data_IF_733017248944
#
_entry.id   IF_733017248944
#
_cell.length_a   1.000
_cell.length_b   1.000
_cell.length_c   1.000
_cell.angle_alpha   90.00
_cell.angle_beta   90.00
_cell.angle_gamma   90.00
#
_symmetry.space_group_name_H-M   'P 1'
#
loop_
_entity.id
_entity.type
_entity.pdbx_description
1 polymer ?
#
# COMPACT_ATOMS: atom_id res chain seq x y z
N UNK A 1 22.98 36.01 15.90
CA UNK A 1 22.89 34.76 16.34
C UNK A 1 23.04 33.83 15.17
N UNK A 2 22.84 33.99 13.91
CA UNK A 2 22.83 33.39 12.49
C UNK A 2 24.12 33.61 11.64
N UNK A 3 24.42 32.65 11.63
CA UNK A 3 25.84 32.13 10.93
C UNK A 3 25.24 31.94 9.58
N UNK A 4 25.80 32.28 8.10
CA UNK A 4 25.41 32.24 6.74
C UNK A 4 26.52 31.45 6.27
N UNK A 5 26.78 30.57 5.26
CA UNK A 5 27.70 29.58 4.37
C UNK A 5 27.40 30.22 3.07
N UNK A 6 28.08 31.11 2.75
CA UNK A 6 27.88 31.55 0.91
C UNK A 6 29.47 31.61 0.42
N UNK A 7 29.19 31.72 -0.58
CA UNK A 7 30.60 31.39 -1.60
C UNK A 7 31.25 32.76 -1.41
N UNK A 8 32.19 33.10 -1.79
CA UNK A 8 32.55 34.18 -1.85
C UNK A 8 32.15 35.10 -2.88
N UNK A 9 31.69 34.92 -3.79
CA UNK A 9 31.24 35.13 -5.48
C UNK A 9 29.59 36.07 -5.04
N UNK A 10 29.06 34.89 -4.17
CA UNK A 10 27.65 35.36 -4.02
C UNK A 10 27.37 36.57 -3.50
N UNK A 11 25.97 37.27 -3.34
CA UNK A 11 25.66 38.27 -2.78
C UNK A 11 25.28 38.34 -1.83
N UNK A 12 25.40 39.46 -0.54
CA UNK A 12 25.25 38.93 0.83
C UNK A 12 24.70 39.69 0.76
N UNK A 13 23.12 38.89 1.57
CA UNK A 13 22.29 39.51 1.71
C UNK A 13 21.97 40.44 3.25
N UNK A 14 21.12 41.51 2.89
CA UNK A 14 20.78 42.24 4.16
C UNK A 14 21.07 41.69 5.55
N UNK A 15 21.44 42.27 6.08
CA UNK A 15 21.26 41.93 8.06
C UNK A 15 22.66 41.79 9.07
N UNK A 16 22.04 42.05 9.96
CA UNK A 16 23.33 42.13 11.32
C UNK A 16 23.89 40.92 11.20
N UNK A 17 24.05 39.98 10.51
CA UNK A 17 24.71 38.46 10.53
C UNK A 17 25.77 38.08 11.66
N UNK A 18 25.94 37.16 12.16
CA UNK A 18 26.92 36.69 13.23
C UNK A 18 28.37 35.99 12.56
N UNK A 19 28.30 35.57 11.65
CA UNK A 19 29.10 35.86 10.67
C UNK A 19 28.46 34.89 9.22
N UNK A 20 29.70 35.19 8.38
CA UNK A 20 29.87 34.88 6.95
C UNK A 20 30.62 34.16 6.69
N UNK A 21 30.52 32.59 6.39
CA UNK A 21 31.31 31.80 6.30
C UNK A 21 31.61 31.59 4.93
N UNK A 22 33.23 30.74 4.25
CA UNK A 22 32.76 29.44 2.77
C UNK A 22 33.49 28.47 3.31
N UNK A 23 32.44 27.44 3.48
CA UNK A 23 32.61 26.19 3.66
C UNK A 23 31.59 25.25 2.37
N UNK A 24 32.37 24.66 1.73
CA UNK A 24 31.88 24.25 -0.44
C UNK A 24 31.72 23.02 0.80
N UNK A 25 32.30 22.04 1.47
CA UNK A 25 31.69 20.29 1.95
C UNK A 25 30.47 20.50 2.43
N UNK A 26 30.24 21.63 3.16
CA UNK A 26 28.37 21.32 3.73
C UNK A 26 27.67 22.07 2.87
N UNK A 27 26.39 21.22 3.27
CA UNK A 27 25.56 21.27 2.72
C UNK A 27 24.22 22.44 3.31
N UNK A 28 24.26 22.98 4.57
CA UNK A 28 24.04 24.12 5.29
C UNK A 28 24.07 25.22 4.73
N UNK A 29 23.14 26.52 4.60
CA UNK A 29 22.99 27.60 3.81
C UNK A 29 22.94 28.44 5.52
N UNK A 30 22.20 28.47 6.11
CA UNK A 30 22.36 29.01 7.50
C UNK A 30 22.47 28.16 8.61
N UNK A 31 23.38 28.78 9.67
CA UNK A 31 23.00 28.06 11.19
C UNK A 31 23.03 28.83 12.04
N UNK A 32 22.87 28.68 13.81
CA UNK A 32 22.36 28.99 14.66
C UNK A 32 22.75 27.92 15.79
N UNK A 33 22.78 28.10 17.03
CA UNK A 33 22.90 27.89 18.13
C UNK A 33 21.40 28.21 18.96
N UNK A 34 20.41 27.08 19.27
CA UNK A 34 19.24 27.17 20.18
C UNK A 34 19.44 27.37 21.41
N UNK A 35 18.82 28.90 21.60
CA UNK A 35 19.00 29.16 23.02
C UNK A 35 18.45 28.12 24.33
N UNK A 36 17.49 27.35 23.90
CA UNK A 36 16.38 26.31 24.45
C UNK A 36 17.44 24.94 24.89
N UNK A 37 17.69 24.15 23.49
CA UNK A 37 18.31 23.30 23.57
C UNK A 37 19.77 23.13 23.36
N UNK A 38 20.77 24.46 23.06
CA UNK A 38 21.81 24.43 23.41
C UNK A 38 22.40 24.03 21.80
N UNK A 39 21.73 23.10 21.13
CA UNK A 39 22.27 22.12 19.52
C UNK A 39 22.62 23.38 18.72
N UNK A 40 23.24 23.58 17.67
CA UNK A 40 22.91 23.84 16.29
C UNK A 40 21.87 23.29 15.69
N UNK A 41 21.27 24.21 15.08
CA UNK A 41 20.50 24.18 14.09
C UNK A 41 20.51 24.86 12.72
N UNK A 42 20.10 24.15 11.53
CA UNK A 42 20.82 24.23 10.09
C UNK A 42 18.64 24.27 9.27
N UNK A 43 19.85 25.45 8.12
CA UNK A 43 18.64 25.41 7.28
C UNK A 43 19.49 24.73 5.91
N UNK A 44 18.66 23.87 5.43
CA UNK A 44 19.02 22.84 4.23
C UNK A 44 18.46 23.31 2.97
N UNK A 45 19.08 23.02 2.07
CA UNK A 45 18.37 22.95 0.59
C UNK A 45 16.92 22.23 0.69
N UNK A 46 15.86 22.47 0.11
CA UNK A 46 14.66 21.47 -0.12
C UNK A 46 15.11 19.77 -0.93
N UNK A 47 14.20 18.56 -0.08
CA UNK A 47 15.01 17.66 -0.35
C UNK A 47 14.46 17.28 -1.76
N UNK A 48 14.09 18.03 -2.92
CA UNK A 48 13.97 17.89 -4.42
C UNK A 48 14.85 18.94 -4.98
N UNK A 49 16.14 19.59 -4.38
CA UNK A 49 16.80 19.89 -4.82
C UNK A 49 18.17 18.77 -5.17
N UNK A 50 18.59 18.99 -6.52
CA UNK A 50 19.73 18.10 -7.19
C UNK A 50 20.64 17.47 -6.19
N UNK A 51 21.46 18.36 -5.75
CA UNK A 51 22.18 18.23 -4.39
C UNK A 51 21.20 17.21 -3.08
N UNK A 52 20.48 17.18 -2.61
CA UNK A 52 19.77 16.66 -1.97
C UNK A 52 19.76 15.09 -2.47
N UNK A 53 19.21 14.94 -3.97
CA UNK A 53 19.17 14.33 -4.66
C UNK A 53 19.69 13.35 -4.61
N UNK A 54 21.17 13.67 -5.31
CA UNK A 54 22.61 13.06 -5.38
C UNK A 54 22.69 12.23 -3.98
N UNK A 55 22.73 13.08 -3.00
CA UNK A 55 23.15 12.10 -1.63
C UNK A 55 22.05 11.18 -1.40
N UNK A 56 20.55 11.01 -1.62
CA UNK A 56 19.97 10.78 -1.81
C UNK A 56 19.38 9.43 -2.71
N UNK A 57 20.67 9.36 -3.79
CA UNK A 57 20.62 8.43 -4.85
C UNK A 57 21.73 7.76 -4.33
N UNK A 58 22.89 8.12 -3.79
CA UNK A 58 23.98 7.65 -3.15
C UNK A 58 23.96 6.61 -2.02
N UNK A 59 23.42 7.36 -1.15
CA UNK A 59 22.46 6.45 -0.09
C UNK A 59 21.67 4.91 -0.23
N UNK A 60 20.73 5.27 -1.55
CA UNK A 60 20.10 4.03 -2.14
C UNK A 60 21.21 3.26 -2.93
N UNK A 61 22.45 3.32 -3.69
CA UNK A 61 22.93 3.08 -4.03
C UNK A 61 24.16 2.17 -3.38
N UNK A 62 24.18 2.59 -2.60
CA UNK A 62 25.19 1.99 -0.59
C UNK A 62 24.55 0.90 -0.64
N UNK A 63 23.32 1.01 -0.26
CA UNK A 63 22.39 -0.20 0.08
C UNK A 63 22.44 -1.12 -0.86
N UNK A 64 22.33 -0.96 -1.97
CA UNK A 64 22.27 -1.90 -3.10
C UNK A 64 23.69 -2.59 -3.48
N UNK A 65 24.64 -2.49 -3.21
CA UNK A 65 25.67 -2.27 -3.22
C UNK A 65 26.15 -3.41 -1.98
N UNK A 66 25.68 -3.11 -0.48
CA UNK A 66 25.50 -3.87 0.60
C UNK A 66 24.89 -4.87 0.10
N UNK A 67 23.46 -5.01 -1.01
CA UNK A 67 23.23 -6.26 -0.87
C UNK A 67 23.94 -7.18 -2.00
N UNK A 68 24.53 -6.94 -2.35
CA UNK A 68 25.18 -8.05 -3.15
C UNK A 68 26.57 -8.67 -2.79
N UNK A 69 27.29 -7.80 -1.36
CA UNK A 69 28.21 -8.35 -0.73
C UNK A 69 28.02 -8.71 0.76
N UNK A 70 26.49 -8.74 1.20
CA UNK A 70 25.93 -9.06 2.11
C UNK A 70 26.62 -10.17 2.98
N UNK A 71 26.90 -11.17 2.26
CA UNK A 71 27.38 -12.40 2.87
C UNK A 71 29.03 -12.76 3.45
N UNK A 72 29.73 -12.09 2.21
CA UNK A 72 30.79 -11.68 2.91
C UNK A 72 30.63 -10.22 4.09
N UNK A 73 29.91 -9.65 4.28
CA UNK A 73 30.00 -8.59 5.35
C UNK A 73 29.75 -9.66 6.91
N UNK A 74 28.58 -10.15 6.57
CA UNK A 74 27.98 -11.42 7.67
C UNK A 74 29.32 -12.05 7.96
N UNK A 75 29.89 -13.30 7.24
CA UNK A 75 31.26 -13.49 7.27
C UNK A 75 32.31 -12.99 7.76
N UNK A 76 32.86 -11.99 7.64
CA UNK A 76 33.80 -11.03 7.89
C UNK A 76 33.17 -10.47 10.05
N UNK A 77 31.61 -10.61 10.07
CA UNK A 77 31.40 -10.03 11.27
C UNK A 77 31.86 -10.95 12.26
N UNK A 78 31.29 -12.66 11.86
CA UNK A 78 31.16 -14.10 12.02
C UNK A 78 32.68 -14.10 12.23
N UNK A 79 33.63 -13.94 11.52
CA UNK A 79 34.85 -14.46 12.17
C UNK A 79 35.66 -13.47 12.99
N UNK A 80 35.09 -12.42 13.09
CA UNK A 80 35.64 -11.34 13.88
C UNK A 80 34.99 -11.63 15.73
N UNK A 81 33.92 -12.40 15.50
CA UNK A 81 33.42 -13.05 16.71
C UNK A 81 34.36 -13.62 17.83
N UNK A 82 35.24 -13.62 17.59
CA UNK A 82 36.33 -14.53 18.83
C UNK A 82 37.72 -14.00 18.57
N UNK A 83 37.40 -12.65 18.15
CA UNK A 83 38.76 -11.90 18.13
C UNK A 83 39.51 -11.59 19.19
N UNK A 84 40.63 -12.09 19.30
CA UNK A 84 41.66 -11.51 20.41
C UNK A 84 41.63 -9.91 21.48
N UNK A 85 41.03 -9.33 20.33
CA UNK A 85 41.17 -7.88 20.25
C UNK A 85 39.82 -7.13 21.35
N UNK A 86 39.90 -7.30 22.42
CA UNK A 86 37.99 -7.11 23.24
C UNK A 86 37.56 -5.79 22.86
N UNK A 87 37.74 -4.90 21.91
CA UNK A 87 37.16 -3.82 20.95
C UNK A 87 36.49 -4.14 20.10
N UNK A 88 37.39 -4.68 18.94
CA UNK A 88 37.26 -5.64 17.68
C UNK A 88 36.11 -6.57 17.70
N UNK A 89 36.41 -7.44 19.16
CA UNK A 89 35.45 -8.41 19.40
C UNK A 89 33.82 -7.93 20.15
N UNK A 90 33.64 -6.84 20.80
CA UNK A 90 32.58 -6.14 20.85
C UNK A 90 32.54 -5.08 19.80
N UNK A 91 32.73 -5.06 18.47
CA UNK A 91 32.26 -4.19 17.69
C UNK A 91 31.70 -5.31 16.60
N UNK A 92 32.14 -6.39 16.59
CA UNK A 92 31.55 -7.67 15.60
C UNK A 92 30.17 -7.61 16.19
N UNK A 93 30.20 -7.85 17.54
CA UNK A 93 28.67 -8.48 18.51
C UNK A 93 27.85 -7.24 18.17
N UNK A 94 28.01 -6.31 18.25
CA UNK A 94 27.70 -5.10 18.18
C UNK A 94 27.20 -4.87 16.09
N UNK A 95 27.73 -5.04 15.03
CA UNK A 95 27.30 -5.54 14.45
C UNK A 95 26.53 -6.36 13.66
N UNK A 96 26.64 -7.80 14.47
CA UNK A 96 26.00 -9.04 14.83
C UNK A 96 24.36 -8.56 15.19
N UNK A 97 24.20 -7.60 16.24
CA UNK A 97 23.20 -7.66 17.09
C UNK A 97 22.10 -6.53 15.70
N UNK A 98 22.96 -5.64 15.18
CA UNK A 98 22.31 -4.81 13.82
C UNK A 98 21.64 -5.70 13.10
N UNK A 99 22.54 -6.09 12.54
CA UNK A 99 22.50 -7.29 11.45
C UNK A 99 21.01 -8.14 11.96
N UNK A 100 20.97 -9.05 12.64
CA UNK A 100 20.32 -9.52 13.74
C UNK A 100 18.70 -8.72 13.82
N UNK A 101 19.15 -7.96 14.47
CA UNK A 101 17.68 -7.65 15.42
C UNK A 101 17.13 -6.13 14.38
N UNK A 102 18.09 -5.25 13.26
CA UNK A 102 17.55 -4.49 12.34
C UNK A 102 17.04 -2.96 13.27
N UNK A 103 18.16 -3.11 14.54
CA UNK A 103 18.42 -1.78 15.53
C UNK A 103 19.15 -0.72 14.91
N UNK A 104 19.20 0.31 15.66
CA UNK A 104 20.42 1.59 15.27
C UNK A 104 21.42 1.32 15.95
N UNK A 105 22.37 1.79 15.82
CA UNK A 105 23.49 1.74 16.00
C UNK A 105 24.04 1.93 17.78
N UNK A 106 23.24 3.58 17.76
CA UNK A 106 23.02 4.07 19.26
C UNK A 106 24.64 4.86 19.61
N UNK A 107 24.73 5.86 20.01
CA UNK A 107 25.52 6.79 20.58
C UNK A 107 25.46 6.56 21.88
N UNK A 108 26.27 7.00 22.49
CA UNK A 108 26.34 7.99 24.34
C UNK A 108 25.58 9.47 23.95
N UNK A 109 24.66 9.55 25.56
CA UNK A 109 23.69 10.57 24.99
C UNK A 109 24.10 11.66 26.48
N UNK A 110 23.48 12.88 26.34
CA UNK A 110 23.25 13.77 27.27
C UNK A 110 22.84 13.36 28.27
N UNK A 111 22.83 13.19 29.69
CA UNK A 111 21.88 13.02 30.96
C UNK A 111 20.81 13.37 30.74
N UNK A 112 20.42 14.95 30.29
CA UNK A 112 19.32 15.52 30.17
C UNK A 112 18.48 14.95 28.75
N UNK A 113 18.98 14.14 27.93
CA UNK A 113 18.23 13.02 27.07
C UNK A 113 17.61 12.15 27.64
N UNK A 114 16.22 11.99 26.56
CA UNK A 114 15.34 11.12 26.97
C UNK A 114 16.56 9.53 26.91
N UNK A 115 16.95 9.06 28.17
CA UNK A 115 17.07 7.53 28.23
C UNK A 115 16.92 6.30 26.93
N UNK A 116 17.85 6.34 26.24
CA UNK A 116 17.44 5.46 24.92
C UNK A 116 18.30 5.05 24.08
N UNK A 117 18.53 4.15 23.69
CA UNK A 117 19.53 3.10 23.70
C UNK A 117 19.93 2.35 22.03
N UNK A 118 20.62 2.27 21.56
CA UNK A 118 21.25 1.46 19.97
C UNK A 118 21.86 -0.21 20.65
N UNK A 119 21.72 -0.31 19.41
CA UNK A 119 23.01 -1.95 19.38
C UNK A 119 24.66 -1.39 20.40
N UNK A 120 24.79 -0.54 20.27
CA UNK A 120 26.45 -0.14 20.73
C UNK A 120 25.97 0.57 22.48
N UNK A 121 24.73 0.76 22.69
CA UNK A 121 24.37 1.08 23.92
C UNK A 121 23.83 0.62 24.96
N UNK A 122 23.63 -0.74 24.65
CA UNK A 122 22.96 -1.75 25.44
C UNK A 122 23.45 -1.48 26.74
N UNK A 123 22.48 -2.00 27.53
CA UNK A 123 22.74 -2.41 29.15
C UNK A 123 22.47 -4.08 29.79
N UNK A 124 23.16 -4.40 30.74
CA UNK A 124 22.79 -5.04 31.26
C UNK A 124 21.49 -5.66 31.58
N UNK A 125 20.57 -4.86 32.30
CA UNK A 125 19.13 -4.27 32.44
C UNK A 125 18.28 -4.68 31.24
N UNK A 126 19.00 -4.51 30.12
CA UNK A 126 18.16 -4.79 28.72
C UNK A 126 18.06 -6.17 28.18
N UNK A 127 18.78 -7.01 28.60
CA UNK A 127 18.98 -8.73 27.68
C UNK A 127 19.26 -9.23 29.24
N UNK A 128 17.70 -10.58 28.96
CA UNK A 128 17.32 -11.03 29.28
C UNK A 128 17.75 -12.88 28.62
N UNK A 129 18.57 -13.61 29.78
CA UNK A 129 18.93 -15.09 28.93
C UNK A 129 18.35 -15.95 29.16
N UNK A 130 17.63 -16.82 28.07
CA UNK A 130 16.80 -18.28 28.64
C UNK A 130 17.81 -19.53 28.38
N UNK A 131 16.91 -20.71 28.77
CA UNK A 131 18.29 -21.81 29.05
C UNK A 131 18.23 -22.88 27.77
N UNK A 132 17.43 -22.30 26.86
CA UNK A 132 17.10 -22.75 25.13
C UNK A 132 18.36 -22.26 24.72
N UNK A 133 19.07 -20.96 24.70
CA UNK A 133 19.76 -20.33 23.90
C UNK A 133 19.33 -18.65 23.16
N UNK A 134 17.70 -18.86 24.03
CA UNK A 134 16.62 -17.82 23.50
C UNK A 134 17.28 -16.36 23.99
N UNK A 135 17.48 -15.02 23.76
CA UNK A 135 18.20 -13.94 24.23
C UNK A 135 16.72 -13.16 24.06
N UNK A 136 16.46 -12.75 25.05
CA UNK A 136 15.30 -11.76 25.56
C UNK A 136 16.02 -10.17 25.33
N UNK A 137 15.70 -9.77 24.51
CA UNK A 137 16.18 -7.92 24.19
C UNK A 137 14.82 -7.00 24.19
N UNK A 138 14.82 -6.37 25.57
CA UNK A 138 13.85 -5.37 26.16
C UNK A 138 14.46 -3.59 26.73
N UNK A 139 14.15 -2.67 25.73
CA UNK A 139 14.57 -1.81 26.04
C UNK A 139 13.78 -0.30 25.25
N UNK A 140 14.27 0.87 25.11
CA UNK A 140 13.41 2.22 25.01
C UNK A 140 14.66 2.19 23.68
N UNK A 141 14.06 2.41 22.29
CA UNK A 141 14.93 2.49 21.41
C UNK A 141 14.30 4.48 20.96
N UNK A 142 15.05 4.95 19.75
CA UNK A 142 14.57 6.20 19.59
C UNK A 142 13.97 6.70 19.57
N UNK A 143 13.14 7.87 20.26
CA UNK A 143 11.58 8.45 20.41
C UNK A 143 10.95 8.20 21.06
N UNK A 144 11.91 7.19 22.27
CA UNK A 144 10.83 5.92 23.50
C UNK A 144 10.20 4.92 22.81
N UNK A 145 10.47 4.91 21.50
CA UNK A 145 9.75 3.60 21.00
C UNK A 145 9.96 2.33 21.66
N UNK A 146 9.27 1.44 22.38
CA UNK A 146 9.51 -0.23 23.00
C UNK A 146 10.12 -1.07 22.18
N UNK A 147 11.20 -1.31 22.24
CA UNK A 147 11.82 -2.69 21.21
C UNK A 147 11.85 -3.66 22.45
N UNK A 148 11.03 -5.06 21.64
CA UNK A 148 11.09 -5.89 22.25
C UNK A 148 11.73 -7.24 21.47
N UNK A 149 12.52 -7.89 21.46
CA UNK A 149 12.88 -9.05 20.90
C UNK A 149 12.79 -10.68 21.55
N UNK A 150 12.58 -11.04 20.82
CA UNK A 150 12.87 -12.77 21.80
C UNK A 150 13.59 -13.58 20.37
N UNK A 151 14.66 -13.94 20.64
CA UNK A 151 15.78 -14.53 19.44
C UNK A 151 16.57 -15.50 20.12
N UNK A 152 16.68 -16.93 18.92
CA UNK A 152 17.84 -17.53 19.25
C UNK A 152 18.85 -17.30 18.92
N UNK A 153 19.96 -17.07 19.19
CA UNK A 153 21.36 -17.04 18.94
C UNK A 153 22.19 -17.61 19.04
N UNK A 154 23.56 -17.62 18.75
CA UNK A 154 24.53 -18.67 18.30
C UNK A 154 25.47 -18.74 20.28
N UNK A 155 26.10 -19.45 20.57
CA UNK A 155 26.76 -19.71 21.51
C UNK A 155 27.41 -18.93 21.39
N UNK A 156 28.32 -18.49 20.60
CA UNK A 156 29.69 -17.31 20.67
C UNK A 156 28.76 -16.28 21.07
N UNK A 157 27.92 -16.11 20.39
CA UNK A 157 27.45 -14.38 20.52
C UNK A 157 26.55 -14.17 22.13
N UNK A 158 25.99 -15.15 22.80
CA UNK A 158 25.42 -15.56 23.91
C UNK A 158 26.51 -15.58 24.91
N UNK A 159 27.88 -15.81 24.95
CA UNK A 159 29.34 -16.03 25.41
C UNK A 159 29.79 -14.61 25.19
N UNK A 160 29.82 -13.75 24.60
CA UNK A 160 30.43 -12.48 24.58
C UNK A 160 29.24 -11.73 25.31
N UNK A 161 28.03 -12.05 24.87
CA UNK A 161 26.70 -11.15 25.74
C UNK A 161 26.83 -11.17 27.36
N UNK A 162 27.05 -12.45 27.66
CA UNK A 162 27.31 -12.87 28.94
C UNK A 162 28.47 -11.99 29.38
N UNK A 163 29.79 -12.23 28.93
CA UNK A 163 30.75 -11.89 29.29
C UNK A 163 30.73 -10.57 29.29
N UNK A 164 30.35 -9.90 28.28
CA UNK A 164 30.53 -8.51 28.24
C UNK A 164 29.42 -7.45 29.78
N UNK A 165 28.12 -8.07 29.47
CA UNK A 165 27.23 -7.65 30.86
C UNK A 165 27.77 -8.08 32.32
N UNK A 166 29.11 -8.54 32.05
CA UNK A 166 28.88 -9.19 33.96
C UNK A 166 30.69 -7.76 33.95
N UNK A 167 31.07 -7.66 32.84
CA UNK A 167 31.92 -6.64 32.92
C UNK A 167 31.59 -5.13 32.67
N UNK A 168 30.20 -4.53 32.51
CA UNK A 168 30.10 -3.58 32.26
C UNK A 168 29.67 -2.72 33.39
N UNK A 169 30.49 -1.32 33.17
CA UNK A 169 29.99 -0.18 34.27
C UNK A 169 28.84 0.42 33.70
N UNK A 170 28.59 0.64 32.49
CA UNK A 170 27.33 1.54 32.33
C UNK A 170 26.71 0.64 31.03
N UNK A 171 27.92 0.30 29.43
CA UNK A 171 27.19 -0.09 28.32
C UNK A 171 27.86 -0.95 28.50
N UNK A 172 27.17 -2.56 27.68
CA UNK A 172 28.06 -3.79 27.95
C UNK A 172 29.25 -3.82 26.68
N UNK A 173 28.66 -2.65 25.75
CA UNK A 173 30.02 -2.26 24.22
C UNK A 173 30.39 -0.90 24.64
N UNK A 174 30.68 -0.91 26.30
CA UNK A 174 31.95 0.14 26.76
C UNK A 174 33.14 0.56 25.78
N UNK A 175 33.40 1.38 25.16
CA UNK A 175 34.33 1.78 23.66
C UNK A 175 34.05 1.56 22.68
N UNK A 176 32.79 1.04 22.26
CA UNK A 176 32.37 1.13 20.95
C UNK A 176 31.24 2.08 20.25
N UNK A 177 31.33 2.88 19.66
CA UNK A 177 30.78 3.81 19.32
C UNK A 177 30.38 3.97 17.66
N UNK A 178 29.29 4.81 16.49
CA UNK A 178 29.03 4.29 15.36
C UNK A 178 30.24 5.12 14.68
N UNK A 179 31.43 5.68 14.80
CA UNK A 179 32.65 5.61 14.23
C UNK A 179 33.61 4.36 13.72
N UNK A 180 33.89 3.75 14.86
CA UNK A 180 34.70 2.01 14.90
C UNK A 180 33.43 1.39 14.46
N UNK A 181 31.79 1.32 14.39
CA UNK A 181 31.29 0.13 13.90
C UNK A 181 31.67 0.44 12.23
N UNK A 182 31.70 2.11 11.99
CA UNK A 182 31.64 2.23 10.36
C UNK A 182 33.25 2.03 9.94
N UNK A 183 34.14 2.16 10.35
CA UNK A 183 35.71 1.70 10.47
C UNK A 183 35.26 0.09 9.92
N UNK A 184 35.50 -0.88 10.94
CA UNK A 184 35.24 -2.04 11.12
C UNK A 184 34.16 -2.50 9.38
N UNK A 185 33.31 -1.88 9.22
CA UNK A 185 32.22 -2.09 8.28
C UNK A 185 33.00 -1.87 7.01
N UNK A 186 34.00 -0.52 7.00
CA UNK A 186 34.47 0.05 5.75
C UNK A 186 35.53 -0.96 5.53
N UNK A 187 36.10 -1.86 6.20
CA UNK A 187 37.12 -3.04 5.72
C UNK A 187 36.33 -4.07 4.72
N UNK A 188 35.51 -4.47 4.77
CA UNK A 188 34.63 -5.08 3.94
C UNK A 188 34.26 -4.72 2.53
N UNK A 189 33.65 -3.21 2.75
CA UNK A 189 33.33 -2.37 2.05
C UNK A 189 33.38 -0.88 1.95
N UNK A 190 34.08 -0.59 1.65
CA UNK A 190 34.36 1.40 1.75
C UNK A 190 33.04 2.24 1.45
N UNK A 191 33.00 2.55 2.38
CA UNK A 191 31.82 3.56 2.84
C UNK A 191 30.69 2.69 3.39
N UNK A 192 30.93 2.12 3.98
CA UNK A 192 29.66 1.17 4.54
C UNK A 192 29.29 1.82 5.49
N UNK A 193 27.93 2.07 6.25
CA UNK A 193 27.69 2.17 8.10
C UNK A 193 26.76 1.58 8.42
N UNK A 194 26.31 1.73 9.73
CA UNK A 194 25.66 0.92 10.18
C UNK A 194 23.72 1.46 10.21
N UNK A 195 24.00 2.85 9.58
CA UNK A 195 22.93 3.22 8.86
C UNK A 195 22.23 1.99 7.47
N UNK A 196 23.42 2.02 6.87
CA UNK A 196 22.77 1.57 5.67
C UNK A 196 22.19 -0.08 5.31
N UNK A 197 22.27 -0.74 6.73
CA UNK A 197 21.86 -1.57 6.75
C UNK A 197 20.15 -1.63 6.83
N UNK A 198 19.92 -0.96 8.23
CA UNK A 198 18.35 -0.47 7.39
C UNK A 198 17.30 -0.25 6.48
N UNK A 199 18.40 0.92 5.77
CA UNK A 199 18.22 0.86 4.53
C UNK A 199 17.79 -0.38 3.26
N UNK A 200 18.65 -1.36 3.62
CA UNK A 200 18.91 -2.61 3.02
C UNK A 200 17.79 -3.20 3.07
N UNK A 201 17.24 -3.85 4.61
CA UNK A 201 16.22 -4.63 5.14
C UNK A 201 15.36 -3.78 4.58
N UNK A 202 14.85 -2.81 4.88
CA UNK A 202 13.47 -2.34 4.57
C UNK A 202 13.27 -2.17 3.27
N UNK A 203 14.03 -2.15 2.10
CA UNK A 203 14.05 -2.40 0.89
C UNK A 203 13.73 -3.63 0.31
N UNK A 204 14.71 -4.62 1.28
CA UNK A 204 14.30 -5.89 0.86
C UNK A 204 12.89 -6.74 0.98
N UNK A 205 12.38 -6.31 2.52
CA UNK A 205 11.02 -6.74 3.09
C UNK A 205 10.15 -5.86 2.17
N UNK A 206 9.94 -4.91 1.39
CA UNK A 206 9.53 -4.33 0.35
C UNK A 206 9.31 -5.28 -0.63
N UNK A 207 10.53 -5.77 -1.44
CA UNK A 207 10.44 -5.96 -2.63
C UNK A 207 10.19 -7.41 -2.78
N UNK A 208 10.52 -8.39 -1.63
CA UNK A 208 10.16 -9.50 -1.23
C UNK A 208 8.54 -9.53 -1.08
N UNK A 209 7.99 -8.86 -0.35
CA UNK A 209 6.57 -8.81 -0.27
C UNK A 209 5.91 -8.27 -1.36
N UNK A 210 6.01 -7.73 -2.10
CA UNK A 210 5.86 -7.15 -3.52
C UNK A 210 6.04 -8.51 -4.81
N UNK A 211 6.97 -9.20 -4.59
CA UNK A 211 6.70 -10.20 -5.31
C UNK A 211 6.46 -11.73 -4.78
N UNK A 212 5.86 -11.74 -3.64
CA UNK A 212 5.44 -12.75 -3.17
C UNK A 212 3.89 -12.65 -3.18
N UNK A 213 3.51 -11.25 -3.19
CA UNK A 213 1.91 -10.91 -3.41
C UNK A 213 1.35 -10.55 -4.90
N UNK A 214 0.73 -11.84 -5.74
CA UNK A 214 0.89 -11.59 -6.73
C UNK A 214 -0.11 -10.28 -7.24
N UNK A 215 -0.09 -9.79 -8.26
CA UNK A 215 -1.44 -8.35 -8.96
C UNK A 215 -0.76 -8.26 -10.65
N UNK A 216 -2.23 -8.68 -11.21
CA UNK A 216 -2.03 -8.18 -12.24
C UNK A 216 -2.00 -7.16 -12.69
N UNK A 217 -1.44 -6.74 -13.96
CA UNK A 217 -1.93 -5.55 -15.30
C UNK A 217 -3.45 -4.81 -15.22
N UNK A 218 -4.28 -6.01 -15.45
CA UNK A 218 -5.98 -5.94 -15.19
C UNK A 218 -6.40 -5.25 -13.79
N UNK A 219 -5.67 -5.87 -12.73
CA UNK A 219 -6.17 -5.49 -11.35
C UNK A 219 -6.26 -4.53 -11.56
N UNK A 220 -7.41 -3.54 -10.48
CA UNK A 220 -7.72 -2.14 -10.32
C UNK A 220 -6.62 -1.55 -9.22
N UNK A 221 -6.67 -0.09 -9.99
CA UNK A 221 -5.60 0.58 -8.98
C UNK A 221 -5.57 0.88 -7.71
N UNK A 222 -6.85 0.61 -6.57
CA UNK A 222 -6.84 0.75 -5.68
C UNK A 222 -6.57 -0.93 -4.89
N UNK A 223 -6.50 -1.81 -5.81
CA UNK A 223 -5.43 -3.25 -5.30
C UNK A 223 -4.12 -2.96 -5.23
N UNK A 224 -3.63 -2.82 -6.62
CA UNK A 224 -2.02 -1.93 -6.67
C UNK A 224 -1.29 -1.03 -5.48
N UNK A 225 -2.22 -0.04 -5.40
CA UNK A 225 -2.20 0.52 -3.93
C UNK A 225 -2.16 0.13 -2.57
N UNK A 226 -3.25 -1.09 -2.57
CA UNK A 226 -3.10 -2.17 -1.53
C UNK A 226 -1.72 -2.92 -1.22
N UNK A 227 -1.49 -3.43 -1.93
CA UNK A 227 -0.05 -4.33 -2.19
C UNK A 227 1.01 -3.41 -1.62
N UNK A 228 1.02 -2.68 -2.29
CA UNK A 228 2.60 -1.32 -2.27
C UNK A 228 1.81 -1.09 -0.84
N UNK A 229 1.58 -0.50 0.21
CA UNK A 229 1.15 -0.47 1.37
C UNK A 229 1.63 -1.16 2.02
N UNK A 230 0.95 -2.81 1.82
CA UNK A 230 1.45 -3.46 2.77
C UNK A 230 2.64 -3.83 2.42
N UNK A 231 3.56 -3.65 1.73
CA UNK A 231 5.14 -3.89 1.16
C UNK A 231 5.52 -2.89 2.40
N UNK A 232 4.93 -1.91 2.38
CA UNK A 232 5.58 -0.31 3.18
C UNK A 232 5.45 -0.83 4.82
N UNK A 233 4.37 -1.40 5.28
CA UNK A 233 4.04 -2.01 6.88
C UNK A 233 5.54 -2.97 6.33
N UNK A 234 5.29 -4.16 6.10
CA UNK A 234 6.76 -4.56 6.05
C UNK A 234 8.04 -3.90 6.61
N UNK A 235 8.40 -2.99 5.28
CA UNK A 235 9.60 -2.39 6.12
C UNK A 235 9.39 -1.47 7.09
N UNK A 236 8.52 -1.07 7.58
CA UNK A 236 7.79 -0.36 8.84
C UNK A 236 7.67 -1.50 10.32
N UNK A 237 7.95 -2.49 9.61
CA UNK A 237 7.64 -3.72 10.89
C UNK A 237 9.21 -3.74 11.20
N UNK A 238 10.17 -4.24 10.06
CA UNK A 238 11.27 -4.81 9.98
C UNK A 238 12.03 -3.40 11.07
N UNK A 239 11.71 -2.55 10.90
CA UNK A 239 12.26 -1.04 11.25
C UNK A 239 11.92 -0.74 12.39
N UNK A 240 10.94 -1.17 13.08
CA UNK A 240 10.11 -0.53 14.42
C UNK A 240 9.56 0.54 14.27
N UNK A 241 9.28 0.99 13.42
CA UNK A 241 8.82 2.66 13.09
C UNK A 241 6.89 2.45 13.52
N UNK A 242 7.13 2.72 14.64
CA UNK A 242 6.03 2.97 15.56
C UNK A 242 5.51 4.39 15.86
N UNK A 243 4.27 4.67 15.79
CA UNK A 243 3.99 5.76 16.02
C UNK A 243 2.54 5.36 17.22
N UNK A 244 2.37 6.41 18.00
CA UNK A 244 1.11 6.30 19.03
C UNK A 244 -0.25 6.22 18.43
N UNK A 245 -0.97 5.08 18.70
CA UNK A 245 -2.14 4.81 18.29
C UNK A 245 -3.14 6.30 18.31
N UNK A 246 -4.28 7.12 17.39
CA UNK A 246 -4.45 7.86 17.59
C UNK A 246 -5.94 7.47 18.62
N UNK A 247 -6.20 8.29 19.51
CA UNK A 247 -7.24 8.00 20.48
C UNK A 247 -8.49 7.48 20.23
N UNK A 248 -8.77 8.41 18.49
CA UNK A 248 -9.69 7.92 17.61
C UNK A 248 -9.78 6.85 16.95
N UNK A 249 -8.56 5.70 16.65
CA UNK A 249 -8.67 4.78 15.60
C UNK A 249 -9.59 4.18 15.79
N UNK A 250 -9.64 3.54 17.19
CA UNK A 250 -10.46 2.43 17.52
C UNK A 250 -12.10 2.70 16.66
N UNK A 251 -12.73 3.65 17.20
CA UNK A 251 -13.93 4.21 17.07
C UNK A 251 -13.97 4.83 15.05
N UNK A 252 -13.01 5.26 15.04
CA UNK A 252 -12.62 5.27 13.26
C UNK A 252 -12.89 4.18 12.66
N UNK A 253 -12.65 3.16 12.91
CA UNK A 253 -12.13 1.76 12.45
C UNK A 253 -13.63 1.23 12.87
N UNK A 254 -14.65 1.27 13.78
CA UNK A 254 -15.78 0.71 13.81
C UNK A 254 -16.63 1.35 12.90
N UNK A 255 -16.79 2.65 12.92
CA UNK A 255 -17.79 3.34 12.42
C UNK A 255 -17.51 3.11 11.02
N UNK A 256 -16.50 3.19 10.23
CA UNK A 256 -15.91 2.52 8.88
C UNK A 256 -16.62 1.17 8.63
N UNK A 257 -16.49 -0.04 9.79
CA UNK A 257 -17.12 -1.08 9.21
C UNK A 257 -18.42 -1.29 9.22
N UNK A 258 -19.21 -0.30 10.45
CA UNK A 258 -20.45 -0.06 10.32
C UNK A 258 -21.00 0.37 9.22
N UNK A 259 -20.62 1.55 8.60
CA UNK A 259 -20.71 2.09 7.24
C UNK A 259 -20.57 0.67 6.18
N UNK A 260 -20.15 0.13 6.01
CA UNK A 260 -19.66 -0.91 4.90
C UNK A 260 -20.41 -2.05 5.25
N UNK A 261 -21.07 -2.59 6.31
CA UNK A 261 -21.61 -3.51 7.12
C UNK A 261 -23.11 -3.12 6.01
N UNK A 262 -23.81 -1.89 6.33
CA UNK A 262 -25.22 -0.94 6.11
C UNK A 262 -25.18 -0.69 4.37
N UNK A 263 -24.15 -0.43 4.04
CA UNK A 263 -23.75 -0.15 2.51
C UNK A 263 -24.19 -1.64 1.67
N UNK A 264 -23.44 -2.73 2.52
CA UNK A 264 -23.83 -4.02 2.15
C UNK A 264 -25.34 -4.65 2.03
N UNK A 265 -25.78 -4.33 3.06
CA UNK A 265 -27.45 -4.25 3.43
C UNK A 265 -28.19 -3.76 2.21
N UNK A 266 -28.08 -2.21 2.17
CA UNK A 266 -28.94 -1.47 1.48
C UNK A 266 -28.75 -2.02 -0.46
N UNK A 267 -27.09 -2.64 -0.83
CA UNK A 267 -27.13 -2.74 -1.80
C UNK A 267 -27.87 -4.24 -2.03
N UNK A 268 -28.12 -4.93 -1.12
CA UNK A 268 -28.77 -6.04 -1.17
C UNK A 268 -30.58 -6.15 -1.41
N UNK A 269 -30.36 -4.94 -0.47
CA UNK A 269 -32.11 -4.56 -0.68
C UNK A 269 -32.30 -4.54 -2.24
N UNK A 270 -31.26 -2.96 -2.62
CA UNK A 270 -31.74 -2.53 -4.29
C UNK A 270 -31.86 -3.83 -5.17
N UNK A 271 -30.99 -4.76 -5.03
CA UNK A 271 -30.63 -5.57 -6.02
C UNK A 271 -32.02 -6.48 -6.03
N UNK A 272 -32.46 -6.85 -4.66
CA UNK A 272 -33.75 -7.87 -4.70
C UNK A 272 -35.03 -6.96 -5.54
N UNK A 273 -35.17 -5.41 -4.72
CA UNK A 273 -36.25 -4.66 -5.61
C UNK A 273 -36.18 -4.90 -7.18
N UNK A 274 -34.97 -4.90 -7.95
CA UNK A 274 -34.86 -5.02 -9.35
C UNK A 274 -35.42 -6.10 -10.00
N UNK A 275 -34.52 -7.16 -8.67
CA UNK A 275 -35.22 -8.82 -9.22
C UNK A 275 -36.44 -9.19 -9.05
N UNK A 276 -37.52 -8.40 -8.28
CA UNK A 276 -38.83 -8.21 -8.00
C UNK A 276 -39.52 -7.46 -9.17
N UNK A 277 -38.93 -6.59 -9.65
CA UNK A 277 -39.74 -5.61 -10.84
C UNK A 277 -39.52 -6.43 -11.77
N UNK A 278 -38.53 -7.57 -12.22
CA UNK A 278 -38.28 -8.11 -13.32
C UNK A 278 -39.22 -9.36 -13.17
N UNK A 279 -39.32 -10.14 -12.18
CA UNK A 279 -40.62 -10.86 -11.77
C UNK A 279 -41.67 -10.77 -12.46
N UNK A 280 -42.38 -9.30 -11.70
CA UNK A 280 -43.67 -8.86 -12.22
C UNK A 280 -43.87 -8.34 -13.30
N UNK A 281 -42.60 -7.81 -14.16
CA UNK A 281 -42.89 -7.27 -15.20
C UNK A 281 -43.31 -8.52 -16.58
N UNK A 282 -42.24 -9.70 -16.19
CA UNK A 282 -42.63 -11.18 -16.46
C UNK A 282 -44.06 -11.74 -16.16
N UNK A 283 -44.56 -11.59 -14.99
CA UNK A 283 -46.12 -12.12 -14.93
C UNK A 283 -46.72 -11.46 -15.77
N UNK A 284 -46.73 -10.02 -15.70
CA UNK A 284 -47.53 -9.10 -16.29
C UNK A 284 -47.55 -9.45 -17.94
N UNK A 285 -46.40 -9.68 -18.66
CA UNK A 285 -46.27 -10.20 -20.22
C UNK A 285 -47.03 -11.40 -19.78
N UNK A 286 -46.58 -12.40 -19.06
CA UNK A 286 -47.31 -13.66 -19.84
C UNK A 286 -49.00 -13.57 -19.30
N UNK A 287 -49.21 -12.64 -18.75
CA UNK A 287 -50.99 -12.47 -18.85
C UNK A 287 -51.19 -11.73 -19.79
N UNK A 288 -50.91 -10.87 -20.18
CA UNK A 288 -50.84 -10.16 -21.65
C UNK A 288 -51.03 -11.03 -22.58
N UNK A 289 -49.98 -11.36 -23.22
CA UNK A 289 -49.89 -12.55 -23.60
C UNK A 289 -50.85 -13.84 -23.89
N UNK A 290 -51.36 -14.23 -22.87
CA UNK A 290 -52.70 -15.19 -22.58
C UNK A 290 -53.95 -14.50 -23.65
N UNK A 291 -54.50 -13.28 -22.88
CA UNK A 291 -55.18 -12.65 -23.40
C UNK A 291 -55.38 -12.19 -24.68
N UNK A 292 -54.30 -11.88 -25.43
CA UNK A 292 -54.21 -12.01 -26.86
C UNK A 292 -53.90 -12.78 -27.94
N UNK A 293 -53.46 -14.15 -27.39
CA UNK A 293 -53.27 -15.39 -28.02
C UNK A 293 -55.24 -15.73 -27.69
N UNK A 294 -55.36 -15.86 -26.81
CA UNK A 294 -57.23 -16.27 -27.13
C UNK A 294 -57.77 -15.04 -28.10
N UNK A 295 -57.56 -13.97 -28.27
CA UNK A 295 -58.78 -13.42 -29.08
C UNK A 295 -58.28 -13.56 -30.22
N UNK A 296 -56.94 -14.16 -30.93
CA UNK A 296 -55.94 -14.20 -31.92
C UNK A 296 -57.50 -15.78 -32.31
N UNK A 297 -56.93 -16.54 -31.39
CA UNK A 297 -57.88 -17.99 -32.13
C UNK A 297 -58.94 -18.08 -31.86
N UNK A 298 -59.69 -17.18 -31.23
CA UNK A 298 -61.66 -16.44 -31.51
C UNK A 298 -61.84 -15.99 -32.97
N UNK A 299 -60.39 -15.19 -33.49
CA UNK A 299 -60.54 -14.49 -34.73
C UNK A 299 -60.43 -16.02 -35.79
N UNK A 300 -59.31 -16.46 -35.27
CA UNK A 300 -59.28 -17.34 -36.48
C UNK A 300 -60.69 -18.25 -36.26
N UNK A 301 -61.36 -19.23 -35.65
CA UNK A 301 -62.28 -19.48 -35.66
C UNK A 301 -63.40 -19.19 -35.89
N UNK A 302 -63.57 -17.85 -36.04
CA UNK A 302 -64.89 -17.16 -36.67
C UNK A 302 -64.71 -17.12 -38.12
N UNK A 303 -63.13 -16.70 -38.31
CA UNK A 303 -62.57 -16.77 -39.86
C UNK A 303 -62.76 -18.36 -41.03
N UNK A 304 -62.28 -19.37 -39.76
CA UNK A 304 -63.04 -20.55 -40.27
C UNK A 304 -64.23 -20.44 -40.82
N UNK A 305 -65.32 -20.13 -39.49
CA UNK A 305 -66.72 -20.54 -39.70
C UNK A 305 -66.84 -19.66 -41.40
N UNK A 306 -66.94 -18.63 -41.10
CA UNK A 306 -66.99 -18.03 -42.36
C UNK A 306 -66.46 -18.35 -43.90
N UNK A 307 -65.42 -19.05 -43.49
CA UNK A 307 -64.94 -19.24 -45.20
C UNK A 307 -65.80 -20.53 -45.05
N UNK A 308 -65.94 -21.91 -44.55
CA UNK A 308 -67.08 -22.52 -44.76
C UNK A 308 -68.53 -22.24 -45.29
N UNK A 309 -68.89 -20.75 -44.62
CA UNK A 309 -70.26 -20.71 -45.18
C UNK A 309 -70.11 -19.74 -46.49
N UNK A 310 -68.91 -19.27 -46.65
CA UNK A 310 -68.76 -18.88 -48.46
C UNK A 310 -68.38 -20.03 -48.96
N UNK A 311 -68.31 -21.34 -48.67
CA UNK A 311 -67.96 -22.42 -49.55
C UNK A 311 -69.89 -22.73 -49.85
N UNK A 312 -70.40 -23.09 -49.22
CA UNK A 312 -71.84 -23.83 -48.64
C UNK A 312 -72.60 -22.38 -50.16
N UNK A 313 -72.50 -21.26 -49.52
CA UNK A 313 -73.53 -19.98 -50.64
C UNK A 313 -72.61 -20.16 -51.80
N UNK A 314 -71.40 -20.65 -52.26
CA UNK A 314 -70.73 -20.59 -53.54
C UNK A 314 -71.55 -22.15 -54.22
N UNK A 315 -71.65 -22.98 -53.47
CA UNK A 315 -72.84 -23.96 -54.15
C UNK A 315 -73.54 -24.02 -54.22
N UNK A 316 -74.40 -22.76 -53.59
CA UNK A 316 -75.77 -23.27 -53.94
C UNK A 316 -76.27 -21.74 -54.67
N UNK A 317 -75.02 -20.80 -55.55
CA UNK A 317 -75.09 -19.99 -56.26
C UNK A 317 -75.82 -18.54 -56.11
N UNK A 318 -75.70 -18.48 -54.37
CA UNK A 318 -76.14 -17.64 -53.80
C UNK A 318 -74.61 -16.48 -53.36
N UNK A 319 -75.64 -14.66 -53.61
CA UNK A 319 -74.13 -14.01 -53.61
C UNK A 319 -73.46 -14.02 -51.89
N UNK A 320 -72.45 -14.14 -52.59
CA UNK A 320 -71.31 -14.10 -51.32
C UNK A 320 -70.60 -12.74 -50.85
N UNK A 321 -70.63 -12.07 -51.72
CA UNK A 321 -70.17 -10.60 -51.80
C UNK A 321 -69.96 -9.93 -49.93
N UNK A 322 -70.97 -10.03 -49.52
CA UNK A 322 -71.09 -9.28 -47.97
C UNK A 322 -70.62 -10.05 -47.20
N UNK A 323 -70.36 -11.66 -47.34
CA UNK A 323 -69.46 -12.61 -46.15
C UNK A 323 -67.94 -12.62 -46.86
N UNK A 324 -67.69 -12.47 -47.74
CA UNK A 324 -66.25 -12.30 -48.63
C UNK A 324 -65.82 -10.70 -48.06
N UNK A 325 -66.73 -9.46 -47.80
CA UNK A 325 -66.25 -8.65 -47.19
C UNK A 325 -65.82 -8.33 -45.70
N UNK A 326 -67.11 -8.87 -45.11
CA UNK A 326 -66.47 -9.88 -43.50
C UNK A 326 -65.37 -10.56 -43.22
N UNK A 327 -65.28 -11.70 -44.24
CA UNK A 327 -64.04 -12.45 -43.72
C UNK A 327 -62.95 -11.73 -44.05
N UNK A 328 -63.07 -10.44 -45.20
CA UNK A 328 -61.74 -9.76 -45.28
C UNK A 328 -61.30 -8.73 -43.94
N UNK A 329 -62.25 -8.33 -43.58
CA UNK A 329 -62.57 -7.30 -41.92
C UNK A 329 -61.85 -8.18 -40.69
N UNK A 330 -62.19 -9.48 -40.87
CA UNK A 330 -62.00 -10.58 -40.08
C UNK A 330 -60.31 -10.44 -39.94
N UNK A 331 -59.63 -10.96 -41.50
CA UNK A 331 -58.81 -10.63 -41.67
C UNK A 331 -57.25 -10.34 -41.20
N UNK A 332 -58.00 -8.49 -41.81
CA UNK A 332 -57.47 -7.35 -40.93
C UNK A 332 -56.98 -7.10 -39.64
N UNK A 333 -58.32 -7.94 -38.77
CA UNK A 333 -58.49 -7.71 -37.80
C UNK A 333 -57.24 -8.88 -36.90
N UNK A 334 -57.12 -9.66 -37.37
CA UNK A 334 -56.46 -11.30 -37.14
C UNK A 334 -54.75 -10.47 -37.08
N UNK A 335 -54.75 -9.76 -38.89
CA UNK A 335 -53.29 -9.30 -38.63
C UNK A 335 -52.99 -8.02 -37.53
N UNK A 336 -53.83 -7.05 -37.28
CA UNK A 336 -53.64 -6.10 -36.38
C UNK A 336 -53.70 -7.01 -34.87
N UNK A 337 -54.03 -7.68 -35.04
CA UNK A 337 -53.94 -8.80 -33.64
C UNK A 337 -52.92 -9.41 -33.31
N UNK A 338 -52.04 -9.92 -34.26
CA UNK A 338 -50.86 -10.93 -34.57
C UNK A 338 -49.83 -9.88 -34.44
N UNK A 339 -49.61 -8.53 -34.99
CA UNK A 339 -48.68 -7.39 -34.66
C UNK A 339 -48.93 -6.78 -33.38
N UNK A 340 -50.10 -6.88 -32.66
CA UNK A 340 -49.89 -6.56 -31.28
C UNK A 340 -49.45 -7.18 -29.97
N UNK A 341 -49.20 -8.58 -30.59
CA UNK A 341 -48.69 -9.95 -30.03
C UNK A 341 -47.05 -9.62 -30.03
N UNK A 342 -46.76 -9.02 -31.35
CA UNK A 342 -45.38 -8.74 -32.12
C UNK A 342 -44.85 -7.64 -31.20
N UNK A 343 -45.64 -6.45 -31.09
CA UNK A 343 -44.80 -5.15 -30.56
C UNK A 343 -45.11 -5.46 -29.12
N UNK A 344 -45.80 -6.59 -28.65
CA UNK A 344 -45.80 -6.94 -26.62
C UNK A 344 -44.51 -7.43 -26.71
N UNK A 345 -44.27 -8.76 -27.82
CA UNK A 345 -43.08 -9.25 -27.01
C UNK A 345 -41.71 -8.59 -27.48
N UNK A 346 -41.79 -7.50 -28.09
CA UNK A 346 -40.58 -6.76 -28.91
C UNK A 346 -40.61 -5.67 -27.12
N UNK A 347 -42.03 -4.68 -26.98
CA UNK A 347 -41.95 -3.83 -25.38
C UNK A 347 -41.43 -4.45 -24.05
N UNK A 348 -41.71 -6.12 -23.97
CA UNK A 348 -41.29 -6.66 -22.80
C UNK A 348 -39.77 -6.77 -23.08
N UNK A 349 -39.33 -7.42 -23.98
CA UNK A 349 -37.70 -7.90 -24.28
C UNK A 349 -37.03 -6.33 -23.91
N UNK A 350 -37.56 -5.12 -24.48
CA UNK A 350 -36.34 -4.05 -24.14
C UNK A 350 -36.69 -3.75 -22.92
N UNK A 351 -37.61 -3.68 -21.92
CA UNK A 351 -37.99 -3.35 -20.78
C UNK A 351 -37.24 -4.74 -20.10
N UNK A 352 -37.18 -6.11 -20.52
CA UNK A 352 -36.03 -7.02 -19.65
C UNK A 352 -34.62 -6.26 -19.90
N UNK A 353 -34.61 -6.53 -20.63
CA UNK A 353 -33.21 -5.63 -20.90
C UNK A 353 -32.63 -4.71 -20.68
N UNK A 354 -33.02 -3.41 -20.41
CA UNK A 354 -32.86 -2.64 -19.48
C UNK A 354 -32.66 -2.43 -18.01
N UNK A 355 -34.08 -3.56 -17.26
CA UNK A 355 -33.81 -3.69 -16.19
C UNK A 355 -32.45 -4.57 -15.67
N UNK A 356 -31.57 -5.83 -16.31
CA UNK A 356 -31.17 -6.32 -16.54
C UNK A 356 -29.68 -5.66 -16.37
N UNK A 357 -29.80 -5.12 -17.58
CA UNK A 357 -28.29 -3.88 -17.50
C UNK A 357 -28.29 -2.74 -16.33
N UNK A 358 -29.31 -2.46 -15.73
CA UNK A 358 -29.53 -1.79 -14.96
C UNK A 358 -29.32 -2.72 -13.20
N UNK A 359 -29.33 -3.72 -13.41
CA UNK A 359 -28.87 -4.58 -12.21
C UNK A 359 -27.56 -4.81 -12.55
N UNK A 360 -27.28 -5.26 -13.54
CA UNK A 360 -25.99 -5.47 -13.44
C UNK A 360 -24.57 -4.78 -13.25
N UNK A 361 -25.47 -3.02 -13.84
CA UNK A 361 -24.37 -2.23 -13.69
C UNK A 361 -24.59 -1.87 -12.14
N UNK A 362 -25.25 -1.82 -10.88
CA UNK A 362 -25.03 -1.89 -9.95
C UNK A 362 -25.02 -2.58 -9.31
N UNK A 363 -24.93 -3.64 -9.82
CA UNK A 363 -23.65 -5.22 -8.95
C UNK A 363 -22.58 -5.02 -9.18
N UNK A 364 -22.19 -4.51 -10.45
CA UNK A 364 -20.67 -3.89 -10.61
C UNK A 364 -20.25 -2.99 -10.00
N UNK A 365 -20.76 -1.65 -9.39
CA UNK A 365 -20.71 -0.48 -8.53
C UNK A 365 -20.77 -1.05 -7.80
N UNK A 366 -21.51 -1.49 -6.83
CA UNK A 366 -21.31 -2.19 -5.39
C UNK A 366 -20.27 -3.19 -5.40
N UNK A 367 -20.00 -3.80 -6.01
CA UNK A 367 -19.03 -5.02 -6.00
C UNK A 367 -17.89 -4.25 -5.84
N UNK A 368 -17.50 -3.02 -6.74
CA UNK A 368 -16.53 -2.50 -6.47
C UNK A 368 -15.95 -1.22 -5.47
N UNK A 369 -17.18 -0.93 -5.00
CA UNK A 369 -17.37 -0.01 -4.03
C UNK A 369 -16.88 -0.86 -2.20
N UNK A 370 -17.10 -2.18 -2.55
CA UNK A 370 -17.57 -2.96 -1.20
C UNK A 370 -15.88 -3.60 -0.97
N UNK A 371 -15.04 -3.62 -2.33
CA UNK A 371 -13.84 -4.29 -2.75
C UNK A 371 -12.55 -3.29 -1.80
N UNK A 372 -13.54 -2.33 -2.63
CA UNK A 372 -12.34 -0.90 -2.27
C UNK A 372 -12.31 -0.44 -0.68
N UNK A 373 -13.75 -0.41 -0.25
CA UNK A 373 -13.87 -0.23 1.20
C UNK A 373 -13.10 -1.49 2.19
N UNK A 374 -13.01 -2.48 1.82
CA UNK A 374 -12.22 -3.71 2.59
C UNK A 374 -11.36 -3.62 3.10
N UNK A 375 -10.36 -3.17 1.66
CA UNK A 375 -8.97 -3.03 1.49
C UNK A 375 -8.56 -2.07 2.60
N UNK A 376 -8.95 -0.69 2.31
CA UNK A 376 -9.25 0.35 2.99
C UNK A 376 -9.16 0.28 5.10
N UNK A 377 -10.48 -0.53 5.21
CA UNK A 377 -10.19 -0.91 6.39
C UNK A 377 -9.62 -1.93 6.61
N UNK A 378 -8.95 -2.86 5.74
CA UNK A 378 -7.86 -3.86 6.70
C UNK A 378 -6.85 -3.50 6.61
N UNK A 379 -6.16 -2.23 5.93
CA UNK A 379 -4.72 -1.29 5.90
C UNK A 379 -4.75 -0.56 6.80
N UNK A 380 -5.86 -0.08 7.27
CA UNK A 380 -6.05 0.67 8.39
C UNK A 380 -5.96 0.46 9.65
N UNK A 381 -6.54 -1.44 9.90
CA UNK A 381 -6.43 -2.21 10.92
C UNK A 381 -5.17 -1.95 11.15
N UNK A 382 -4.80 -2.43 9.94
CA UNK A 382 -2.88 -3.42 10.23
C UNK A 382 -1.94 -2.27 10.27
N UNK A 383 -2.43 -1.08 10.21
CA UNK A 383 -1.28 0.16 10.17
C UNK A 383 -1.34 0.92 11.60
N UNK A 384 -2.46 0.71 12.56
CA UNK A 384 -2.66 1.34 13.42
C UNK A 384 -1.71 2.35 14.28
N UNK A 385 -0.82 1.20 14.70
CA UNK A 385 0.56 1.65 15.25
C UNK A 385 2.06 1.56 14.68
N UNK A 386 1.64 2.26 13.32
CA UNK A 386 2.77 2.20 12.42
C UNK A 386 2.88 3.25 11.73
N UNK A 387 4.28 4.01 11.44
CA UNK A 387 4.37 4.75 10.97
C UNK A 387 5.30 4.92 9.75
N UNK A 388 4.12 4.66 8.43
CA UNK A 388 4.28 4.68 6.53
C UNK A 388 5.46 5.45 6.64
N UNK A 389 5.43 6.61 6.76
CA UNK A 389 5.39 8.16 6.12
C UNK A 389 7.48 7.57 6.52
N UNK A 390 7.80 7.18 7.76
CA UNK A 390 8.92 7.07 7.71
C UNK A 390 9.73 6.15 6.97
N UNK A 391 9.51 5.11 6.82
CA UNK A 391 9.95 3.88 5.82
C UNK A 391 9.46 4.85 4.40
N UNK A 392 8.32 5.05 4.01
CA UNK A 392 8.74 4.93 2.84
C UNK A 392 9.48 6.52 1.97
N UNK A 393 9.48 7.50 2.99
CA UNK A 393 10.65 8.42 3.16
C UNK A 393 12.04 8.63 2.68
N UNK A 394 12.72 7.77 3.40
CA UNK A 394 13.84 7.76 4.00
C UNK A 394 14.66 6.09 3.94
N UNK A 395 14.17 5.09 4.10
CA UNK A 395 14.38 3.94 3.86
C UNK A 395 14.56 2.64 2.68
N UNK A 396 12.83 2.71 2.27
CA UNK A 396 12.47 1.64 1.09
C UNK A 396 13.49 2.92 -0.44
N UNK A 397 14.12 2.25 -1.08
CA UNK A 397 14.64 2.48 -2.65
C UNK A 397 13.27 2.46 -3.51
N UNK A 398 13.11 4.17 -3.57
CA UNK A 398 11.76 4.03 -5.11
C UNK A 398 11.97 3.77 -6.03
N UNK A 399 13.41 3.27 -6.37
CA UNK A 399 13.32 2.36 -7.74
C UNK A 399 12.29 1.01 -7.46
N UNK A 400 12.42 0.46 -6.22
CA UNK A 400 11.72 -0.97 -6.15
C UNK A 400 10.01 -1.00 -6.56
N UNK A 401 9.78 0.43 -6.03
CA UNK A 401 8.29 0.86 -6.75
C UNK A 401 8.18 1.29 -7.95
N UNK A 402 9.24 2.27 -8.61
CA UNK A 402 9.12 2.16 -10.15
C UNK A 402 9.36 0.48 -11.02
N UNK A 403 10.02 -0.04 -10.78
CA UNK A 403 10.18 -1.44 -11.57
C UNK A 403 8.83 -2.15 -11.23
N UNK A 404 8.56 -1.93 -10.06
CA UNK A 404 7.57 -3.27 -9.89
C UNK A 404 6.03 -2.39 -10.05
N UNK A 405 5.86 -0.80 -10.42
CA UNK A 405 4.92 -0.39 -11.05
C UNK A 405 4.37 -0.51 -12.76
N UNK A 406 6.02 -0.55 -13.01
CA UNK A 406 6.07 -0.86 -14.37
C UNK A 406 5.70 -2.09 -14.97
N UNK A 407 6.44 -3.50 -14.12
CA UNK A 407 5.41 -4.19 -14.50
C UNK A 407 4.30 -4.93 -14.34
N UNK A 408 3.88 -3.93 -13.51
CA UNK A 408 2.01 -4.35 -13.59
C UNK A 408 1.60 -3.17 -14.52
N UNK A 409 2.27 -2.29 -14.88
CA UNK A 409 1.57 -1.40 -15.58
C UNK A 409 0.99 -0.17 -14.51
N UNK A 410 1.16 0.62 -14.11
CA UNK A 410 1.08 1.52 -12.46
C UNK A 410 1.88 2.68 -11.99
N UNK A 411 1.83 3.89 -12.67
CA UNK A 411 2.39 4.29 -12.24
C UNK A 411 2.96 4.08 -11.02
N UNK A 412 4.24 4.52 -10.53
CA UNK A 412 4.82 4.90 -9.11
C UNK A 412 4.19 5.83 -8.60
N UNK A 413 4.61 7.22 -9.37
CA UNK A 413 4.24 7.90 -8.73
C UNK A 413 2.21 7.98 -7.49
N UNK A 414 1.83 7.54 -7.81
CA UNK A 414 0.70 7.17 -7.25
C UNK A 414 0.53 6.51 -5.85
N UNK A 415 1.69 5.78 -5.64
CA UNK A 415 2.13 5.30 -4.35
C UNK A 415 2.27 6.32 -3.29
N UNK A 416 3.13 7.36 -4.05
CA UNK A 416 3.63 8.79 -3.25
C UNK A 416 2.90 9.98 -3.36
N UNK A 417 2.85 10.91 -2.16
CA UNK A 417 2.10 12.09 -1.74
C UNK A 417 3.31 12.91 -2.68
N UNK A 418 2.36 14.00 -2.87
CA UNK A 418 2.95 14.94 -3.84
C UNK A 418 4.49 15.12 -3.54
N UNK A 419 4.83 15.62 -2.30
CA UNK A 419 6.02 16.22 -1.71
C UNK A 419 7.07 15.21 -1.94
N UNK A 420 6.72 13.69 -1.88
CA UNK A 420 7.83 12.63 -2.21
C UNK A 420 7.73 12.17 -4.04
N UNK A 421 6.73 12.64 -4.67
CA UNK A 421 7.18 12.39 -6.17
C UNK A 421 8.35 13.39 -6.28
N UNK A 422 8.33 14.77 -5.91
CA UNK A 422 9.33 15.67 -5.82
C UNK A 422 10.69 15.27 -5.12
N UNK A 423 10.81 15.06 -4.40
CA UNK A 423 11.67 14.61 -3.86
C UNK A 423 12.68 13.41 -4.65
N UNK A 424 11.36 12.10 -5.23
CA UNK A 424 12.27 10.72 -5.95
C UNK A 424 11.80 11.17 -7.36
N UNK A 425 11.90 12.41 -7.85
CA UNK A 425 11.60 12.78 -9.10
C UNK A 425 12.63 12.31 -10.43
N UNK A 426 14.40 12.20 -9.70
CA UNK A 426 15.51 11.61 -10.16
C UNK A 426 15.60 9.79 -10.34
N UNK A 427 14.08 9.28 -10.02
CA UNK A 427 13.92 7.65 -10.23
C UNK A 427 13.94 7.51 -12.14
N UNK A 428 13.20 8.51 -12.34
CA UNK A 428 12.71 8.30 -14.06
C UNK A 428 14.09 8.73 -14.67
N UNK A 429 14.56 9.82 -14.48
CA UNK A 429 16.18 9.66 -15.00
C UNK A 429 17.15 8.92 -14.98
N UNK A 430 17.15 8.34 -13.47
CA UNK A 430 18.14 6.93 -13.52
C UNK A 430 17.46 5.68 -14.63
N UNK A 431 16.14 5.83 -14.68
CA UNK A 431 16.23 4.55 -15.37
C UNK A 431 15.90 4.65 -16.68
N UNK A 432 15.81 5.73 -17.57
CA UNK A 432 15.62 6.25 -18.28
C UNK A 432 16.93 6.37 -19.68
N UNK A 433 18.25 6.23 -18.69
CA UNK A 433 19.72 6.06 -18.78
C UNK A 433 20.19 4.40 -18.81
N UNK A 434 19.29 3.54 -18.74
CA UNK A 434 19.90 2.29 -18.72
C UNK A 434 19.29 1.34 -19.63
#
# INVERSE_FOLDING_TARGET
>A
DIELNLSPDAPRPPGNWKAIVWKPDVMWIARWRDKLSGKMKYVWLAESSELKQKRDIEKFNKAMELRMHIERVKDHIIKNLDADDPIRRKTATVCYLIDRLKIRVGDEKDPEEADTVGASTLRPEHIKFGDDGTVTFKFLGKDSVPHIFKVKLPDIVIRNLKEFSANAKSSIFDGVNSKRVSEFLDEVLTGLSAKVFRTYYASKAVEEKLYATPVKRDDPDYVKKYVAALANLEAAKVCNHRRKIPKTWRESLNRRREKLKERMRRAKERELKIKEKIKEKRMQYVERLKKYKERLETIEKKLIKLKQQISEREKSGRSTKTLRKRASSLRKSMRRQREMIRRLRERYREQLRKLQERLARLKKRERTYIEKAKLQIDIKAKTGNYNLNTSLKSYIDPRIYYRWGEAIGFDWKLYYPKSLQKKFSWVERCMENR
#
